data_IF_456444735121
#
_entry.id   IF_456444735121
#
_cell.length_a   1.000
_cell.length_b   1.000
_cell.length_c   1.000
_cell.angle_alpha   90.00
_cell.angle_beta   90.00
_cell.angle_gamma   90.00
#
_symmetry.space_group_name_H-M   'P 1'
#
loop_
_entity.id
_entity.type
_entity.pdbx_description
1 polymer ?
#
# COMPACT_ATOMS: atom_id res chain seq x y z
N UNK A 1 64.36 15.51 13.10
CA UNK A 1 63.74 15.45 13.70
C UNK A 1 62.59 14.87 12.98
N UNK A 2 62.24 13.64 13.38
CA UNK A 2 61.26 12.76 13.48
C UNK A 2 59.79 13.13 13.65
N UNK A 3 58.68 13.29 12.87
CA UNK A 3 56.93 13.24 13.44
C UNK A 3 56.57 12.62 12.22
N UNK A 4 56.01 11.91 12.40
CA UNK A 4 55.00 10.68 11.28
C UNK A 4 53.57 11.33 10.95
N UNK A 5 52.83 10.52 9.76
CA UNK A 5 51.72 10.26 9.53
C UNK A 5 50.61 11.63 10.21
N UNK A 6 49.71 11.45 9.17
CA UNK A 6 47.97 11.36 9.13
C UNK A 6 47.58 11.14 7.88
N UNK A 7 47.47 10.28 7.10
CA UNK A 7 45.85 9.86 6.69
C UNK A 7 44.72 9.40 7.77
N UNK A 8 43.73 9.97 6.77
CA UNK A 8 42.52 9.29 7.14
C UNK A 8 41.66 10.51 6.18
N UNK A 9 40.99 9.67 5.17
CA UNK A 9 39.64 9.39 5.27
C UNK A 9 38.52 10.18 5.37
N UNK A 10 37.68 10.36 4.02
CA UNK A 10 36.93 11.03 3.90
C UNK A 10 35.54 10.25 4.26
N UNK A 11 35.37 10.99 5.52
CA UNK A 11 34.26 10.88 6.65
C UNK A 11 33.06 11.74 5.97
N UNK A 12 32.84 11.05 4.76
CA UNK A 12 31.29 11.08 4.19
C UNK A 12 30.53 10.30 5.26
N UNK A 13 29.65 10.38 6.69
CA UNK A 13 28.46 9.60 6.86
C UNK A 13 27.58 9.39 5.65
N UNK A 14 27.41 9.05 4.95
CA UNK A 14 26.27 8.02 4.21
C UNK A 14 25.66 7.52 5.30
N UNK A 15 24.72 8.21 5.72
CA UNK A 15 23.47 6.96 6.35
C UNK A 15 23.19 6.40 5.29
N UNK A 16 23.76 4.58 5.78
CA UNK A 16 23.41 3.85 4.86
C UNK A 16 21.78 3.88 5.12
N UNK A 17 21.20 4.58 4.77
CA UNK A 17 19.59 4.08 4.33
C UNK A 17 19.53 2.71 4.27
N UNK A 18 19.72 1.86 5.04
CA UNK A 18 19.60 0.67 5.13
C UNK A 18 18.38 0.44 4.54
N UNK A 19 18.03 -0.35 3.27
CA UNK A 19 17.08 -0.24 2.66
C UNK A 19 16.61 -1.71 2.90
N UNK A 20 15.52 -1.49 4.02
CA UNK A 20 15.23 -2.86 5.02
C UNK A 20 14.54 -3.87 3.69
N UNK A 21 14.87 -4.58 3.00
CA UNK A 21 14.43 -5.63 1.22
C UNK A 21 12.93 -6.23 2.42
N UNK A 22 12.28 -5.45 2.28
CA UNK A 22 10.94 -6.01 2.05
C UNK A 22 10.73 -7.67 1.58
N UNK A 23 10.65 -8.51 2.32
CA UNK A 23 10.37 -9.96 2.12
C UNK A 23 8.96 -9.88 1.74
N UNK A 24 8.48 -10.75 0.76
CA UNK A 24 7.23 -11.06 0.60
C UNK A 24 6.73 -12.11 1.94
N UNK A 25 7.64 -13.18 2.28
CA UNK A 25 6.83 -14.26 3.04
C UNK A 25 7.01 -13.62 4.44
N UNK A 26 7.51 -12.71 4.52
CA UNK A 26 7.27 -11.42 5.81
C UNK A 26 6.26 -10.70 6.34
N UNK A 27 6.09 -9.99 5.14
CA UNK A 27 4.58 -9.45 4.35
C UNK A 27 3.57 -10.38 5.27
N UNK A 28 3.66 -11.27 4.01
CA UNK A 28 2.47 -12.42 4.26
C UNK A 28 2.36 -13.13 5.70
N UNK A 29 3.42 -12.98 6.55
CA UNK A 29 3.04 -13.46 7.99
C UNK A 29 2.54 -12.38 8.86
N UNK A 30 2.93 -11.24 8.60
CA UNK A 30 2.56 -9.88 9.46
C UNK A 30 1.25 -9.46 8.79
N UNK A 31 0.86 -9.61 7.73
CA UNK A 31 -0.59 -9.77 7.26
C UNK A 31 -2.32 -10.17 7.97
N UNK A 32 -1.53 -11.36 8.23
CA UNK A 32 -2.42 -12.53 8.74
C UNK A 32 -2.21 -13.10 10.43
N UNK A 33 -1.17 -12.19 10.57
CA UNK A 33 -0.94 -12.03 12.20
C UNK A 33 -2.25 -11.47 13.10
N UNK A 34 -2.67 -12.20 14.18
CA UNK A 34 -3.45 -11.45 14.97
C UNK A 34 -3.06 -10.22 16.11
N UNK A 35 -1.74 -10.09 15.85
CA UNK A 35 -1.39 -8.45 16.12
C UNK A 35 -1.54 -7.70 15.36
N UNK A 36 -2.21 -6.27 15.99
CA UNK A 36 -2.89 -5.28 15.87
C UNK A 36 -1.23 -4.46 14.71
N UNK A 37 -0.47 -4.53 15.83
CA UNK A 37 1.30 -3.56 15.42
C UNK A 37 1.96 -4.52 13.57
N UNK A 38 1.90 -5.72 14.00
CA UNK A 38 2.04 -6.49 12.76
C UNK A 38 1.35 -6.11 11.61
N UNK A 39 0.11 -6.02 11.67
CA UNK A 39 -1.18 -5.84 10.78
C UNK A 39 -0.91 -4.29 10.33
N UNK A 40 -0.66 -3.11 11.13
CA UNK A 40 -0.26 -1.75 10.48
C UNK A 40 0.78 -1.73 9.87
N UNK A 41 2.11 -2.43 10.24
CA UNK A 41 3.40 -2.98 9.06
C UNK A 41 2.80 -3.32 7.74
N UNK A 42 2.05 -4.74 7.59
CA UNK A 42 1.78 -5.21 6.94
C UNK A 42 0.79 -4.16 5.70
N UNK A 43 0.16 -3.19 6.09
CA UNK A 43 -0.74 -2.38 5.56
C UNK A 43 -0.14 -1.24 5.19
N UNK A 44 1.01 -0.48 5.87
CA UNK A 44 1.91 0.41 5.94
C UNK A 44 3.04 -0.04 4.63
N UNK A 45 3.04 -1.13 4.47
CA UNK A 45 4.38 -1.76 3.22
C UNK A 45 3.68 -2.67 1.84
N UNK A 46 1.63 -1.86 1.65
CA UNK A 46 1.29 -2.72 0.81
C UNK A 46 1.73 -2.23 -0.75
N UNK A 47 2.02 -1.12 -0.55
CA UNK A 47 2.53 0.01 -1.85
C UNK A 47 4.03 -0.67 -2.00
N UNK A 48 4.97 -0.76 -0.92
CA UNK A 48 5.96 -1.48 -0.96
C UNK A 48 6.51 -2.86 -1.83
N UNK A 49 5.55 -3.75 -1.09
CA UNK A 49 5.58 -5.21 -1.48
C UNK A 49 5.13 -4.96 -3.43
N UNK A 50 3.75 -4.17 -3.52
CA UNK A 50 3.80 -4.23 -5.16
C UNK A 50 4.91 -4.36 -5.82
N UNK A 51 5.82 -2.56 -5.93
CA UNK A 51 6.57 -2.54 -6.48
C UNK A 51 7.95 -3.38 -6.50
N UNK A 52 8.01 -4.48 -5.85
CA UNK A 52 9.31 -5.42 -5.64
C UNK A 52 8.76 -6.69 -6.61
N UNK A 53 7.67 -6.67 -6.39
CA UNK A 53 6.83 -7.63 -7.51
C UNK A 53 6.98 -7.42 -8.88
N UNK A 54 7.72 -8.27 -9.97
CA UNK A 54 7.58 -8.02 -11.32
C UNK A 54 6.29 -8.39 -11.96
N UNK A 55 5.40 -7.59 -12.12
CA UNK A 55 4.22 -7.72 -12.83
C UNK A 55 4.07 -8.72 -13.55
N UNK A 56 4.99 -8.77 -14.07
CA UNK A 56 4.80 -10.00 -15.45
C UNK A 56 5.29 -11.05 -14.95
N UNK A 57 6.24 -12.14 -14.29
CA UNK A 57 6.63 -13.14 -13.45
C UNK A 57 5.88 -13.24 -12.51
N UNK A 58 5.25 -12.18 -11.37
CA UNK A 58 5.03 -12.36 -10.28
C UNK A 58 3.11 -12.48 -10.09
N UNK A 59 2.87 -12.89 -11.20
CA UNK A 59 1.35 -12.67 -11.49
C UNK A 59 0.59 -13.47 -10.21
N UNK A 60 0.96 -14.81 -9.99
CA UNK A 60 0.33 -15.10 -8.48
C UNK A 60 0.59 -14.60 -7.34
N UNK A 61 1.83 -13.83 -6.69
CA UNK A 61 1.97 -13.35 -5.59
C UNK A 61 1.23 -11.81 -5.85
N UNK A 62 1.34 -11.29 -6.83
CA UNK A 62 0.26 -9.96 -7.03
C UNK A 62 -1.20 -10.43 -6.93
N UNK A 63 -1.91 -11.36 -7.48
CA UNK A 63 -3.17 -12.04 -6.82
C UNK A 63 -3.39 -12.18 -5.33
N UNK A 64 -2.29 -13.04 -4.71
CA UNK A 64 -2.09 -13.30 -3.47
C UNK A 64 -1.94 -11.87 -2.57
N UNK A 65 -1.59 -10.96 -2.62
CA UNK A 65 -1.58 -9.39 -2.36
C UNK A 65 -2.90 -9.06 -2.32
N UNK A 66 -3.38 -8.76 -3.66
CA UNK A 66 -4.78 -8.22 -3.48
C UNK A 66 -5.98 -9.08 -3.20
N UNK A 67 -6.07 -10.67 -2.79
CA UNK A 67 -6.83 -11.23 -2.09
C UNK A 67 -6.36 -11.30 -0.52
N UNK A 68 -5.44 -10.96 -0.07
CA UNK A 68 -5.31 -10.20 1.25
C UNK A 68 -6.31 -8.95 1.55
N UNK A 69 -5.97 -7.77 0.54
CA UNK A 69 -7.06 -6.93 0.91
C UNK A 69 -8.83 -7.03 0.67
N UNK A 70 -8.88 -8.10 -0.36
CA UNK A 70 -10.05 -8.52 -0.43
C UNK A 70 -10.85 -9.18 0.41
N UNK A 71 -10.06 -10.00 1.41
CA UNK A 71 -10.79 -11.28 2.06
C UNK A 71 -10.48 -10.85 3.71
N UNK A 72 -9.07 -10.37 4.10
CA UNK A 72 -8.28 -9.73 5.18
C UNK A 72 -8.51 -8.11 5.80
N UNK A 73 -7.79 -7.68 4.98
CA UNK A 73 -8.05 -6.09 5.13
C UNK A 73 -9.18 -5.27 5.23
N UNK A 74 -10.24 -5.54 4.29
CA UNK A 74 -11.52 -4.99 4.23
C UNK A 74 -12.44 -5.82 5.17
N UNK A 75 -12.30 -6.63 5.78
CA UNK A 75 -12.96 -7.45 7.09
C UNK A 75 -12.31 -6.82 8.27
N UNK A 76 -10.93 -6.07 8.50
CA UNK A 76 -10.34 -5.31 9.75
C UNK A 76 -11.82 -4.44 10.16
N UNK A 77 -11.20 -4.41 11.79
CA UNK A 77 -12.98 -3.42 12.27
C UNK A 77 -11.79 -2.99 13.34
N UNK A 78 -10.46 -2.53 13.48
CA UNK A 78 -9.58 -1.64 14.22
C UNK A 78 -10.22 -0.51 12.87
N UNK A 79 -10.34 0.68 13.84
CA UNK A 79 -10.53 1.72 12.74
C UNK A 79 -9.29 2.62 12.51
N UNK A 80 -8.06 2.99 13.37
CA UNK A 80 -7.16 3.21 12.83
C UNK A 80 -6.40 2.39 11.57
N UNK A 81 -6.16 0.97 11.64
CA UNK A 81 -6.66 0.04 10.67
C UNK A 81 -7.04 0.49 9.41
N UNK A 82 -8.51 0.30 9.32
CA UNK A 82 -9.29 0.96 8.23
C UNK A 82 -8.37 1.76 7.40
N UNK A 83 -8.66 3.25 8.66
CA UNK A 83 -8.65 4.35 8.11
C UNK A 83 -6.87 4.18 7.00
N UNK A 84 -5.81 3.94 7.61
CA UNK A 84 -4.67 3.05 6.90
C UNK A 84 -4.58 2.62 5.78
N UNK A 85 -5.28 1.65 5.49
CA UNK A 85 -5.94 1.08 4.27
C UNK A 85 -6.38 1.65 3.06
N UNK A 86 -7.53 2.58 3.58
CA UNK A 86 -8.14 3.38 2.85
C UNK A 86 -7.38 4.85 1.98
N UNK A 87 -6.64 4.81 3.02
CA UNK A 87 -5.39 6.07 2.93
C UNK A 87 -4.13 5.73 1.34
N UNK A 88 -4.07 4.31 1.17
CA UNK A 88 -3.05 3.76 0.76
C UNK A 88 -4.26 3.17 -0.66
N UNK A 89 -5.56 3.34 -0.92
CA UNK A 89 -6.10 2.65 -2.14
C UNK A 89 -6.00 3.84 -3.43
N UNK A 90 -5.83 4.94 -3.08
CA UNK A 90 -5.27 5.64 -4.69
C UNK A 90 -3.99 5.06 -4.87
N UNK A 91 -2.86 4.77 -4.19
CA UNK A 91 -1.65 4.66 -4.83
C UNK A 91 -2.04 3.09 -5.38
N UNK A 92 -2.74 2.36 -4.39
CA UNK A 92 -3.00 0.34 -4.92
C UNK A 92 -3.59 0.72 -6.29
N UNK A 93 -4.47 1.64 -5.98
CA UNK A 93 -5.97 1.41 -7.88
C UNK A 93 -4.71 1.59 -8.84
N UNK A 94 -3.55 2.78 -8.61
CA UNK A 94 -3.02 2.65 -9.99
C UNK A 94 -1.94 2.10 -9.77
N UNK A 95 -1.56 0.97 -9.34
CA UNK A 95 -0.90 -0.11 -8.79
C UNK A 95 -1.41 -1.89 -9.77
N UNK A 96 -2.40 -1.27 -9.40
CA UNK A 96 -3.26 -2.93 -9.99
C UNK A 96 -4.01 -2.75 -10.72
N UNK A 97 -4.70 -0.97 -11.52
CA UNK A 97 -5.27 -1.10 -12.70
C UNK A 97 -3.98 -1.24 -13.94
N UNK A 98 -2.57 -1.09 -13.79
CA UNK A 98 -1.87 -1.88 -14.79
C UNK A 98 -1.92 -3.12 -14.55
N UNK A 99 -2.35 -4.06 -14.01
CA UNK A 99 -3.12 -5.12 -14.37
C UNK A 99 -3.95 -6.12 -14.82
N UNK A 100 -3.80 -6.33 -15.82
CA UNK A 100 -5.42 -6.26 -17.05
C UNK A 100 -6.25 -7.23 -16.27
N UNK A 101 -6.25 -8.39 -16.07
CA UNK A 101 -6.44 -9.40 -15.34
C UNK A 101 -7.65 -9.13 -14.05
N UNK A 102 -6.94 -8.08 -13.49
CA UNK A 102 -7.40 -7.49 -12.34
C UNK A 102 -8.54 -6.43 -12.25
N UNK A 103 -8.23 -5.63 -13.50
CA UNK A 103 -9.42 -4.52 -13.67
C UNK A 103 -10.63 -4.08 -12.98
N UNK A 104 -11.70 -5.53 -13.08
CA UNK A 104 -12.46 -5.70 -12.84
C UNK A 104 -12.69 -5.43 -11.42
N UNK A 105 -11.79 -6.57 -10.94
CA UNK A 105 -12.04 -6.98 -9.18
C UNK A 105 -11.38 -5.43 -8.52
N UNK A 106 -10.44 -5.12 -9.37
CA UNK A 106 -10.28 -3.34 -8.26
C UNK A 106 -10.99 -2.50 -8.29
N UNK A 107 -11.56 -2.28 -9.28
CA UNK A 107 -12.79 -1.32 -9.38
C UNK A 107 -13.61 -1.61 -8.72
N UNK A 108 -13.82 -2.81 -8.30
CA UNK A 108 -15.59 -3.36 -7.65
C UNK A 108 -14.98 -3.39 -5.58
N UNK A 109 -13.62 -4.30 -5.37
CA UNK A 109 -12.98 -3.87 -4.00
C UNK A 109 -12.52 -2.63 -3.60
N UNK A 110 -12.18 -2.19 -4.15
CA UNK A 110 -12.02 -0.31 -4.28
C UNK A 110 -12.47 0.17 -3.42
N UNK A 111 -13.84 -0.09 -4.87
CA UNK A 111 -15.46 1.24 -4.33
C UNK A 111 -16.07 0.31 -3.57
N UNK A 112 -15.92 -0.42 -3.02
CA UNK A 112 -16.39 -0.94 -2.09
C UNK A 112 -15.60 -0.40 -0.71
N UNK A 113 -14.52 -1.01 -0.66
CA UNK A 113 -13.82 -0.34 0.46
C UNK A 113 -14.01 0.96 1.06
N UNK A 114 -13.89 2.10 -0.25
CA UNK A 114 -14.26 3.67 -0.18
C UNK A 114 -15.79 3.66 0.46
N UNK A 115 -16.69 2.83 -0.31
CA UNK A 115 -17.99 3.34 0.38
C UNK A 115 -18.32 2.97 1.96
N UNK A 116 -17.54 1.57 2.28
CA UNK A 116 -17.80 1.53 3.48
C UNK A 116 -17.27 2.37 4.68
N UNK A 117 -15.93 2.70 4.23
CA UNK A 117 -15.25 3.82 4.95
C UNK A 117 -16.15 5.04 5.21
N UNK A 118 -17.21 5.45 3.89
CA UNK A 118 -17.82 6.88 4.23
C UNK A 118 -18.70 6.36 5.15
N UNK A 119 -19.26 5.39 5.30
CA UNK A 119 -20.24 4.80 6.28
C UNK A 119 -19.84 4.22 7.49
N UNK A 120 -18.27 4.42 7.79
CA UNK A 120 -17.76 4.05 8.72
C UNK A 120 -18.51 5.02 9.81
N UNK A 121 -18.56 4.36 11.83
CA UNK A 121 -18.68 4.98 12.52
C UNK A 121 -17.76 6.05 13.33
N UNK A 122 -16.27 5.46 13.12
CA UNK A 122 -15.24 6.87 13.63
C UNK A 122 -15.14 7.86 12.04
N UNK A 123 -14.89 9.05 12.68
CA UNK A 123 -14.62 10.24 11.92
C UNK A 123 -13.69 10.23 10.95
N UNK A 124 -12.56 9.54 11.90
CA UNK A 124 -10.57 9.91 10.91
C UNK A 124 -10.89 9.14 9.74
N UNK A 125 -12.16 7.74 9.93
CA UNK A 125 -11.85 6.63 8.88
C UNK A 125 -13.03 7.55 7.87
N UNK A 126 -13.99 8.38 7.62
CA UNK A 126 -14.55 8.73 7.24
C UNK A 126 -14.04 10.24 6.19
N UNK A 127 -13.04 10.67 6.86
CA UNK A 127 -12.18 11.59 6.26
C UNK A 127 -10.80 11.27 5.84
N UNK A 128 -10.73 9.94 6.14
CA UNK A 128 -9.78 9.33 5.12
C UNK A 128 -10.36 8.65 4.03
N UNK A 129 -11.37 8.41 3.67
CA UNK A 129 -12.21 7.51 2.78
C UNK A 129 -12.21 9.19 1.81
N UNK A 130 -12.81 9.96 2.38
CA UNK A 130 -13.06 11.93 1.20
C UNK A 130 -11.69 11.98 0.98
N UNK A 131 -10.62 12.12 1.26
CA UNK A 131 -9.17 12.59 1.06
C UNK A 131 -8.75 11.43 -0.21
N UNK A 132 -8.99 10.30 0.18
CA UNK A 132 -8.75 8.99 -1.09
C UNK A 132 -9.37 9.46 -2.26
N UNK A 133 -10.88 9.04 -2.20
CA UNK A 133 -11.32 9.87 -3.13
C UNK A 133 -11.11 11.11 -3.96
N UNK A 134 -10.79 12.29 -3.18
CA UNK A 134 -10.43 13.53 -3.71
C UNK A 134 -8.86 13.19 -4.12
N UNK A 135 -8.09 12.20 -4.01
CA UNK A 135 -6.50 12.31 -4.41
C UNK A 135 -7.29 11.75 -5.53
N UNK A 136 -7.91 10.58 -5.58
CA UNK A 136 -8.39 9.92 -7.48
C UNK A 136 -8.79 10.33 -8.24
N UNK A 137 -9.61 11.70 -7.53
CA UNK A 137 -10.51 12.46 -8.82
C UNK A 137 -9.32 13.61 -9.41
N UNK A 138 -8.28 14.03 -8.43
CA UNK A 138 -7.40 14.86 -8.56
C UNK A 138 -6.16 14.37 -9.60
N UNK A 139 -6.12 13.25 -9.33
CA UNK A 139 -5.02 12.20 -10.31
C UNK A 139 -6.16 11.23 -11.47
N UNK A 140 -7.15 11.94 -11.83
CA UNK A 140 -7.64 11.34 -13.25
C UNK A 140 -8.22 10.31 -12.82
N UNK A 141 -7.85 9.38 -12.26
CA UNK A 141 -7.74 8.06 -12.22
C UNK A 141 -9.20 7.10 -12.51
N UNK A 142 -10.48 7.99 -12.00
CA UNK A 142 -11.40 7.08 -12.12
C UNK A 142 -12.05 7.10 -13.36
N UNK A 143 -12.37 6.06 -14.19
CA UNK A 143 -13.10 5.94 -15.16
C UNK A 143 -13.69 7.37 -15.64
N UNK A 144 -13.21 8.63 -16.14
CA UNK A 144 -14.03 9.51 -16.90
C UNK A 144 -15.52 8.95 -17.46
N UNK A 145 -16.44 8.14 -17.50
CA UNK A 145 -17.29 7.94 -17.57
C UNK A 145 -17.92 8.47 -18.89
N UNK A 146 -17.98 7.73 -19.48
CA UNK A 146 -18.12 8.11 -21.48
C UNK A 146 -19.63 8.40 -21.32
N UNK A 147 -20.12 9.04 -20.70
CA UNK A 147 -21.86 9.59 -20.58
C UNK A 147 -21.92 9.81 -22.56
N UNK A 148 -22.20 8.43 -23.71
CA UNK A 148 -22.17 8.26 -24.64
C UNK A 148 -23.64 8.50 -24.32
N UNK A 149 -24.25 9.79 -24.25
CA UNK A 149 -25.63 10.03 -24.80
C UNK A 149 -26.09 9.45 -26.49
#
# INVERSE_FOLDING_TARGET
MVIEFSGSEFNGEMEVETTEVLHYDTFLLYARSENLSDREIAIRDLSKILRTLNIEKGQRQIEVVFSLIENVFAKETDSKLCGMLVEQVPSLYVEFMAVEYLLKRVHKVFSALLANALDHAADDVRKSAIGAIDSLVERRILPQGIFSC
#
